data_IF_260269433684
#
_entry.id   IF_260269433684
#
_cell.length_a   1.000
_cell.length_b   1.000
_cell.length_c   1.000
_cell.angle_alpha   90.00
_cell.angle_beta   90.00
_cell.angle_gamma   90.00
#
_symmetry.space_group_name_H-M   'P 1'
#
loop_
_entity.id
_entity.type
_entity.pdbx_description
1 polymer ?
#
# COMPACT_ATOMS: atom_id res chain seq x y z
N UNK A 1 -2.08 0.41 -7.04
CA UNK A 1 -1.88 1.24 -5.49
C UNK A 1 -1.43 -0.06 -4.66
N UNK A 2 0.11 0.22 -4.38
CA UNK A 2 0.67 -0.58 -3.46
C UNK A 2 0.05 -0.90 -2.10
N UNK A 3 -0.63 0.14 -1.09
CA UNK A 3 -1.20 0.14 -0.36
C UNK A 3 -2.04 -1.25 -0.60
N UNK A 4 -2.64 -1.24 -1.14
CA UNK A 4 -3.77 -2.62 -0.86
C UNK A 4 -2.97 -3.72 -0.84
N UNK A 5 -1.77 -3.83 -1.72
CA UNK A 5 -1.07 -5.63 -1.78
C UNK A 5 -0.37 -5.34 -0.11
N UNK A 6 -0.10 -4.47 0.01
CA UNK A 6 0.52 -4.43 1.48
C UNK A 6 -0.16 -4.40 2.52
N UNK A 7 -1.78 -3.91 2.73
CA UNK A 7 -2.61 -4.30 3.60
C UNK A 7 -3.00 -6.60 3.27
N UNK A 8 -3.22 -6.55 2.11
CA UNK A 8 -3.39 -7.62 2.46
C UNK A 8 -2.49 -8.95 2.47
N UNK A 9 -1.38 -8.67 2.31
CA UNK A 9 -0.22 -9.26 2.91
C UNK A 9 0.03 -9.38 4.28
N UNK A 10 0.32 -7.78 5.03
CA UNK A 10 0.59 -7.79 6.18
C UNK A 10 -0.81 -7.49 6.86
N UNK A 11 -1.82 -7.21 6.38
CA UNK A 11 -2.90 -6.75 7.44
C UNK A 11 -3.43 -7.30 9.26
N UNK A 12 -3.06 -8.84 8.72
CA UNK A 12 -3.04 -9.53 10.08
C UNK A 12 -2.21 -9.41 11.27
N UNK A 13 -1.05 -8.94 10.72
CA UNK A 13 0.17 -8.24 11.70
C UNK A 13 0.13 -6.88 12.21
N UNK A 14 -1.49 -6.30 11.88
CA UNK A 14 -1.52 -4.72 11.94
C UNK A 14 -2.69 -4.94 12.98
N UNK A 15 -3.49 -5.81 14.00
CA UNK A 15 -4.38 -5.92 14.14
C UNK A 15 -4.01 -5.47 15.81
N UNK A 16 -4.83 -3.98 15.91
CA UNK A 16 -5.14 -3.29 17.02
C UNK A 16 -4.02 -2.46 17.06
N UNK A 17 -3.15 -2.07 15.96
CA UNK A 17 -2.12 -0.88 15.52
C UNK A 17 -2.81 0.10 14.88
N UNK A 18 -2.42 0.93 14.80
CA UNK A 18 -2.78 2.57 13.96
C UNK A 18 -1.48 2.70 12.83
N UNK A 19 -1.77 2.01 11.03
CA UNK A 19 -0.85 2.21 10.15
C UNK A 19 -0.93 3.16 9.64
N UNK A 20 -0.22 3.94 9.61
CA UNK A 20 0.08 5.42 8.08
C UNK A 20 0.95 4.91 6.51
N UNK A 21 -0.11 5.00 5.68
CA UNK A 21 0.35 5.28 4.63
C UNK A 21 1.04 6.52 4.48
N UNK A 22 1.99 6.71 3.95
CA UNK A 22 2.90 7.46 3.58
C UNK A 22 3.00 7.82 1.83
N UNK A 23 2.62 8.94 1.25
CA UNK A 23 2.34 9.35 0.15
C UNK A 23 2.97 10.56 -0.55
N UNK A 24 4.03 10.11 -1.19
CA UNK A 24 4.22 11.65 -1.69
C UNK A 24 2.75 12.33 -3.09
N UNK A 25 1.90 11.23 -3.26
CA UNK A 25 0.51 12.18 -3.56
C UNK A 25 -0.68 12.56 -3.04
N UNK A 26 -1.01 13.89 -2.96
CA UNK A 26 -1.79 14.27 -1.90
C UNK A 26 -3.41 13.81 -2.38
N UNK A 27 -3.29 13.58 -3.69
CA UNK A 27 -4.67 13.16 -4.23
C UNK A 27 -5.26 11.53 -3.46
N UNK A 28 -4.14 10.63 -3.39
CA UNK A 28 -4.19 9.82 -3.15
C UNK A 28 -4.25 9.88 -1.55
N UNK A 29 -3.86 10.71 -0.77
CA UNK A 29 -3.97 10.77 0.30
C UNK A 29 -5.50 11.41 0.75
N UNK A 30 -5.48 12.28 0.41
CA UNK A 30 -7.31 12.65 0.04
C UNK A 30 -8.41 11.35 0.13
N UNK A 31 -8.22 10.35 -1.04
CA UNK A 31 -8.97 9.25 -1.60
C UNK A 31 -8.45 8.58 -0.03
N UNK A 32 -7.52 8.28 0.20
CA UNK A 32 -7.47 7.20 1.04
C UNK A 32 -8.40 7.78 2.27
N UNK A 33 -8.12 9.18 2.86
CA UNK A 33 -8.88 9.11 3.91
C UNK A 33 -9.83 9.26 3.72
N UNK A 34 -10.48 9.94 2.83
CA UNK A 34 -11.94 10.10 2.38
C UNK A 34 -12.86 8.50 2.39
N UNK A 35 -12.14 7.78 2.19
CA UNK A 35 -12.25 6.21 1.48
C UNK A 35 -13.71 6.42 0.52
N UNK A 36 -13.49 7.44 -0.75
CA UNK A 36 -14.21 7.70 -1.81
C UNK A 36 -13.25 8.37 -2.94
N UNK A 37 -13.66 7.57 -4.20
CA UNK A 37 -12.94 8.57 -5.44
C UNK A 37 -14.52 8.40 -6.33
N UNK A 38 -14.69 9.21 -7.10
CA UNK A 38 -15.12 9.07 -8.32
C UNK A 38 -15.11 7.81 -9.57
N UNK A 39 -13.44 7.56 -9.99
CA UNK A 39 -13.48 6.54 -10.51
C UNK A 39 -13.72 5.38 -10.04
N UNK A 40 -14.00 4.61 -10.67
CA UNK A 40 -14.84 3.30 -10.64
C UNK A 40 -13.67 2.20 -10.16
N UNK A 41 -12.39 2.02 -11.14
CA UNK A 41 -11.18 1.45 -10.92
C UNK A 41 -10.71 1.52 -9.71
N UNK A 42 -10.24 2.46 -9.24
CA UNK A 42 -9.94 2.89 -7.81
C UNK A 42 -10.97 2.84 -6.90
N UNK A 43 -12.16 2.81 -7.14
CA UNK A 43 -12.70 2.82 -6.01
C UNK A 43 -13.22 0.94 -5.11
N UNK A 44 -12.83 0.02 -6.67
CA UNK A 44 -12.71 -1.02 -6.32
C UNK A 44 -11.68 -1.51 -5.44
N UNK A 45 -10.27 -0.61 -5.86
CA UNK A 45 -9.50 -0.78 -4.73
C UNK A 45 -9.76 -0.31 -3.43
N UNK A 46 -10.16 0.78 -3.28
CA UNK A 46 -10.30 1.63 -2.17
C UNK A 46 -11.22 0.59 -0.75
N UNK A 47 -12.60 0.39 -1.77
CA UNK A 47 -13.32 -0.71 -1.37
C UNK A 47 -13.02 -1.97 -0.55
N UNK A 48 -11.87 -2.75 -1.52
CA UNK A 48 -10.73 -3.65 -0.80
C UNK A 48 -10.61 -3.18 0.48
N UNK A 49 -9.40 -2.18 0.13
CA UNK A 49 -8.61 -1.29 1.41
C UNK A 49 -9.25 -1.21 2.93
N UNK A 50 -10.82 -0.94 2.13
CA UNK A 50 -11.66 -0.33 3.45
C UNK A 50 -12.27 -1.89 4.22
N UNK A 51 -12.12 -3.12 3.54
CA UNK A 51 -12.49 -4.26 4.22
C UNK A 51 -11.61 -4.81 5.29
N UNK A 52 -9.92 -4.30 4.83
CA UNK A 52 -8.78 -4.98 5.77
C UNK A 52 -8.74 -5.14 7.08
N UNK A 53 -8.74 -2.86 7.62
CA UNK A 53 -9.46 -2.34 8.64
C UNK A 53 -10.23 -3.51 8.93
N UNK A 54 -11.43 -3.67 8.94
CA UNK A 54 -12.57 -4.24 9.62
C UNK A 54 -12.31 -5.83 9.88
N UNK A 55 -11.44 -6.48 8.84
CA UNK A 55 -11.43 -8.12 8.95
C UNK A 55 -10.38 -8.22 10.11
N UNK A 56 -9.49 -7.46 10.01
CA UNK A 56 -8.00 -7.77 11.05
C UNK A 56 -7.88 -6.69 12.21
N UNK A 57 -9.09 -5.86 12.52
CA UNK A 57 -9.16 -4.73 13.55
C UNK A 57 -8.19 -3.90 13.69
N UNK A 58 -8.01 -3.35 12.59
CA UNK A 58 -6.88 -1.94 12.77
C UNK A 58 -7.29 -1.00 12.22
N UNK A 59 -6.73 0.60 12.57
CA UNK A 59 -6.60 1.67 12.05
C UNK A 59 -5.94 1.60 10.68
N UNK A 60 -6.35 2.61 9.80
CA UNK A 60 -5.41 2.80 8.15
C UNK A 60 -5.52 4.34 8.18
N UNK A 61 -4.67 4.60 8.04
CA UNK A 61 -4.47 6.33 7.50
C UNK A 61 -3.75 6.50 6.15
N UNK A 62 -3.99 7.80 5.73
CA UNK A 62 -2.91 8.30 5.03
C UNK A 62 -2.07 9.81 5.28
N UNK A 63 -0.80 9.79 5.27
CA UNK A 63 -0.44 11.24 5.46
C UNK A 63 0.59 11.25 4.11
N UNK A 64 0.64 12.63 3.84
CA UNK A 64 1.39 12.95 3.23
C UNK A 64 2.90 13.37 2.90
N UNK A 65 3.65 13.13 2.33
CA UNK A 65 4.83 13.12 2.84
C UNK A 65 5.41 14.12 1.36
N UNK A 66 6.35 15.06 1.59
CA UNK A 66 7.45 15.48 0.70
C UNK A 66 7.74 14.60 0.34
N UNK A 67 8.40 14.67 -1.23
CA UNK A 67 8.84 13.56 -2.48
C UNK A 67 10.29 13.22 -2.02
N UNK A 68 11.20 14.30 -1.35
CA UNK A 68 12.57 14.30 -1.09
C UNK A 68 12.58 13.47 0.08
N UNK A 69 11.34 13.33 1.01
CA UNK A 69 11.38 12.15 2.37
C UNK A 69 10.93 10.90 1.84
N UNK A 70 10.23 10.54 0.73
CA UNK A 70 10.10 9.33 0.14
C UNK A 70 10.90 8.43 -0.99
N UNK A 71 12.12 8.60 -1.16
CA UNK A 71 13.49 8.28 -1.41
C UNK A 71 13.03 6.90 -1.77
N UNK A 72 12.97 5.84 -0.77
CA UNK A 72 13.10 4.49 -0.62
C UNK A 72 11.69 4.42 -1.90
N UNK A 73 10.98 4.77 -1.86
CA UNK A 73 9.44 4.35 -2.38
C UNK A 73 9.50 4.68 -3.62
N UNK A 74 10.02 6.30 -3.83
CA UNK A 74 10.45 6.51 -5.23
C UNK A 74 11.60 5.44 -5.95
N UNK A 75 12.53 5.09 -5.38
CA UNK A 75 13.84 4.49 -5.92
C UNK A 75 13.47 2.84 -6.00
N UNK A 76 11.97 2.44 -5.62
CA UNK A 76 11.29 1.12 -5.74
C UNK A 76 10.96 0.99 -7.05
N UNK A 77 9.46 2.75 -7.19
CA UNK A 77 9.38 2.75 -8.47
C UNK A 77 9.56 2.46 -9.65
N UNK A 78 10.89 3.51 -9.48
CA UNK A 78 11.71 3.52 -10.39
C UNK A 78 13.13 2.27 -10.98
N UNK A 79 12.34 0.82 -10.05
CA UNK A 79 13.55 0.14 -9.99
C UNK A 79 14.69 0.40 -9.76
N UNK A 80 15.10 1.61 -9.17
CA UNK A 80 16.45 1.50 -8.95
C UNK A 80 17.39 0.56 -7.77
N UNK A 81 17.37 -0.74 -7.60
CA UNK A 81 17.49 -1.59 -6.64
C UNK A 81 18.70 -1.48 -6.04
N UNK A 82 20.04 -0.65 -6.64
CA UNK A 82 21.68 -0.37 -6.20
C UNK A 82 20.93 1.01 -5.20
N UNK A 83 19.99 1.67 -5.52
CA UNK A 83 19.45 3.19 -4.70
C UNK A 83 18.93 2.26 -3.34
N UNK A 84 17.83 1.31 -3.59
CA UNK A 84 17.14 0.79 -2.54
C UNK A 84 17.94 0.07 -1.82
N UNK A 85 18.91 -0.78 -2.22
CA UNK A 85 19.73 -1.44 -0.90
C UNK A 85 20.75 -0.24 -0.28
N UNK A 86 21.22 0.91 -0.92
CA UNK A 86 21.79 2.26 -0.32
C UNK A 86 21.16 2.16 0.85
N UNK A 87 19.96 2.81 0.50
CA UNK A 87 18.75 3.49 1.61
C UNK A 87 18.10 2.53 2.24
N UNK A 88 17.65 1.51 2.21
CA UNK A 88 17.43 0.69 3.12
C UNK A 88 18.07 -0.80 3.09
N UNK A 89 19.48 -0.87 3.76
CA UNK A 89 20.58 -1.91 3.82
C UNK A 89 19.37 -3.05 5.13
N UNK A 90 18.55 -3.04 5.39
CA UNK A 90 17.81 -4.12 6.28
C UNK A 90 16.71 -4.75 5.15
N UNK A 91 16.27 -4.06 4.13
CA UNK A 91 15.58 -4.77 3.11
C UNK A 91 15.87 -5.95 2.44
N UNK A 92 15.10 -6.87 2.52
CA UNK A 92 15.47 -8.59 2.58
C UNK A 92 15.90 -8.26 0.75
N UNK A 93 16.97 -9.01 0.67
CA UNK A 93 17.89 -9.33 -0.30
C UNK A 93 17.11 -9.99 -1.67
N UNK A 94 16.30 -10.70 -1.16
CA UNK A 94 15.12 -11.43 -2.14
C UNK A 94 13.64 -11.33 -1.75
N UNK A 95 12.24 -11.04 -2.95
CA UNK A 95 11.42 -10.72 -2.87
C UNK A 95 10.39 -11.53 -2.20
N UNK A 96 9.86 -10.98 -1.83
CA UNK A 96 8.88 -12.25 -0.76
C UNK A 96 8.08 -12.40 -1.67
N UNK A 97 7.39 -14.19 -1.31
CA UNK A 97 6.26 -14.55 -1.96
C UNK A 97 5.09 -13.66 -2.27
N UNK A 98 4.72 -13.25 -3.06
CA UNK A 98 3.63 -12.31 -3.31
C UNK A 98 2.44 -13.44 -3.72
N UNK A 99 0.86 -13.94 -3.26
CA UNK A 99 0.33 -14.68 -3.97
C UNK A 99 -0.45 -13.66 -5.41
N UNK A 100 -0.99 -14.40 -6.50
CA UNK A 100 -1.08 -14.30 -7.24
C UNK A 100 -1.87 -12.48 -7.63
N UNK A 101 -1.87 -11.62 -8.24
CA UNK A 101 -2.15 -10.48 -8.32
C UNK A 101 -3.19 -9.70 -8.94
N UNK A 102 -3.67 -11.01 -9.89
CA UNK A 102 -5.07 -11.21 -10.47
C UNK A 102 -5.58 -11.61 -9.26
N UNK A 103 -5.62 -12.27 -8.67
CA UNK A 103 -6.44 -12.94 -7.42
C UNK A 103 -6.43 -11.68 -6.64
N UNK A 104 -5.87 -11.16 -6.36
CA UNK A 104 -5.46 -10.30 -4.56
C UNK A 104 -6.91 -9.02 -5.50
N UNK A 105 -6.42 -8.64 -7.23
CA UNK A 105 -7.48 -7.41 -7.33
C UNK A 105 -8.55 -8.49 -8.04
N UNK A 106 -8.97 -9.24 -8.43
CA UNK A 106 -9.55 -9.63 -8.86
C UNK A 106 -9.95 -11.24 -8.32
N UNK A 107 -10.80 -11.29 -6.98
CA UNK A 107 -10.83 -13.28 -6.63
C UNK A 107 -12.28 -13.59 -7.24
N UNK A 108 -12.95 -13.15 -7.90
CA UNK A 108 -14.17 -13.86 -8.70
C UNK A 108 -13.88 -13.94 -10.20
N UNK A 109 -12.75 -14.11 -10.58
CA UNK A 109 -12.43 -13.99 -12.53
C UNK A 109 -12.31 -15.54 -12.86
N UNK A 110 -12.26 -16.78 -12.40
CA UNK A 110 -12.10 -17.90 -12.03
C UNK A 110 -12.97 -18.75 -10.90
#
# INVERSE_FOLDING_TARGET
>A
MPTVISAVLWGANWSRRRTIFHCDNEALVYILNKRRSADSIIMMFIRRLTLRPLKYNFHLMALHIAGATNDIADAISRQQWARVHHLAPWADTFPCQIPNLVELIYPNFF
#
